data_IF_679783474076
#
_entry.id   IF_679783474076
#
_cell.length_a   1.000
_cell.length_b   1.000
_cell.length_c   1.000
_cell.angle_alpha   90.00
_cell.angle_beta   90.00
_cell.angle_gamma   90.00
#
_symmetry.space_group_name_H-M   'P 1'
#
loop_
_entity.id
_entity.type
_entity.pdbx_description
1 polymer ?
#
# COMPACT_ATOMS: atom_id res chain seq x y z
N UNK A 1 9.12 17.45 5.74
CA UNK A 1 7.49 17.42 5.38
C UNK A 1 7.25 17.80 3.83
N UNK A 2 7.34 17.57 2.72
CA UNK A 2 7.03 17.73 1.75
C UNK A 2 5.39 18.11 1.67
N UNK A 3 4.98 19.23 0.75
CA UNK A 3 3.33 19.26 0.49
C UNK A 3 2.81 18.39 -0.17
N UNK A 4 1.36 18.21 0.15
CA UNK A 4 0.94 17.59 -1.24
C UNK A 4 1.31 17.80 -2.52
N UNK A 5 1.47 19.16 -2.82
CA UNK A 5 1.82 19.77 -3.61
C UNK A 5 3.19 19.52 -4.66
N UNK A 6 4.28 19.17 -3.84
CA UNK A 6 5.57 18.93 -4.15
C UNK A 6 5.32 17.21 -4.95
N UNK A 7 4.77 16.40 -5.32
CA UNK A 7 4.15 15.20 -6.05
C UNK A 7 3.61 15.98 -7.28
N UNK A 8 2.85 16.67 -7.46
CA UNK A 8 2.30 17.18 -8.59
C UNK A 8 3.28 18.08 -9.71
N UNK A 9 4.49 18.64 -9.06
CA UNK A 9 5.00 19.03 -10.06
C UNK A 9 5.84 17.99 -11.18
N UNK A 10 5.91 18.55 -12.63
CA UNK A 10 6.44 17.92 -13.38
C UNK A 10 7.90 18.28 -13.57
N UNK A 11 8.56 17.09 -13.69
CA UNK A 11 10.03 17.76 -14.16
C UNK A 11 10.23 18.65 -15.67
N UNK A 12 11.21 18.71 -15.84
CA UNK A 12 11.99 19.74 -16.95
C UNK A 12 11.15 18.24 -18.49
N UNK A 13 11.68 17.03 -18.37
CA UNK A 13 11.59 16.30 -19.46
C UNK A 13 10.20 15.61 -19.22
N UNK A 14 9.33 15.70 -18.04
CA UNK A 14 7.55 15.13 -18.52
C UNK A 14 7.04 16.08 -19.13
N UNK A 15 7.71 17.83 -18.36
CA UNK A 15 6.74 19.30 -19.37
C UNK A 15 7.40 18.86 -20.86
N UNK A 16 8.45 18.76 -21.02
CA UNK A 16 8.86 18.66 -22.84
C UNK A 16 8.18 17.78 -23.42
N UNK A 17 8.01 16.24 -22.97
CA UNK A 17 7.09 15.32 -23.42
C UNK A 17 5.90 15.69 -23.46
N UNK A 18 4.95 16.21 -22.48
CA UNK A 18 3.64 16.71 -22.62
C UNK A 18 3.48 17.76 -24.01
N UNK A 19 4.31 18.69 -23.53
CA UNK A 19 4.20 19.81 -24.73
C UNK A 19 4.39 19.18 -26.10
N UNK A 20 5.20 18.00 -26.34
CA UNK A 20 6.16 17.49 -27.48
C UNK A 20 6.61 18.38 -27.86
N UNK A 21 7.88 18.80 -27.21
CA UNK A 21 8.90 19.71 -28.10
C UNK A 21 10.48 19.01 -27.18
N UNK A 22 11.35 19.26 -27.61
CA UNK A 22 12.49 18.79 -27.04
C UNK A 22 13.09 19.58 -25.81
N UNK A 23 13.49 18.63 -24.92
CA UNK A 23 14.50 19.67 -23.52
C UNK A 23 14.72 20.83 -23.74
N UNK A 24 15.83 20.70 -24.57
CA UNK A 24 16.76 21.77 -25.58
C UNK A 24 15.63 22.94 -25.90
N UNK A 25 14.41 22.64 -26.73
CA UNK A 25 13.97 23.68 -26.46
C UNK A 25 13.15 24.32 -25.32
N UNK A 26 12.54 23.25 -24.64
CA UNK A 26 11.59 23.65 -23.15
C UNK A 26 13.17 24.51 -23.11
N UNK A 27 13.60 24.69 -22.24
CA UNK A 27 15.11 25.62 -21.82
C UNK A 27 15.24 26.66 -22.17
N UNK A 28 15.34 26.50 -23.71
CA UNK A 28 15.60 27.91 -24.54
C UNK A 28 14.24 28.97 -24.60
N UNK A 29 13.10 28.34 -24.23
CA UNK A 29 11.98 29.36 -24.00
C UNK A 29 11.87 29.59 -22.64
N UNK A 30 12.34 29.15 -22.08
CA UNK A 30 12.20 29.78 -20.44
C UNK A 30 13.47 30.66 -20.31
N UNK A 31 14.29 30.45 -20.73
CA UNK A 31 15.60 31.74 -20.36
C UNK A 31 15.47 32.77 -21.31
N UNK A 32 13.97 32.79 -22.38
CA UNK A 32 13.43 33.80 -23.11
C UNK A 32 12.43 34.68 -22.10
N UNK A 33 11.69 33.68 -21.01
CA UNK A 33 11.11 34.07 -20.32
C UNK A 33 12.06 35.22 -19.29
N UNK A 34 13.01 34.34 -19.04
CA UNK A 34 13.97 35.06 -17.52
C UNK A 34 14.58 36.01 -18.37
N UNK A 35 14.68 36.38 -19.73
CA UNK A 35 15.81 37.82 -20.64
C UNK A 35 15.00 38.83 -20.52
N UNK A 36 13.58 38.82 -20.33
CA UNK A 36 12.77 39.72 -21.11
C UNK A 36 11.16 40.05 -20.09
N UNK A 37 11.90 40.48 -18.75
CA UNK A 37 11.10 40.88 -17.84
C UNK A 37 9.54 42.03 -18.24
N UNK A 38 9.84 42.16 -19.43
CA UNK A 38 8.66 43.37 -19.98
C UNK A 38 7.79 43.06 -20.89
N UNK A 39 7.99 41.59 -21.45
CA UNK A 39 7.10 41.24 -22.63
C UNK A 39 5.81 40.65 -21.46
N UNK A 40 4.97 40.36 -22.63
CA UNK A 40 3.42 39.79 -22.24
C UNK A 40 3.41 38.32 -21.79
N UNK A 41 4.87 37.83 -21.69
CA UNK A 41 4.80 36.24 -21.74
C UNK A 41 5.20 36.29 -20.72
N UNK A 42 5.61 35.51 -19.45
CA UNK A 42 5.95 35.80 -18.34
C UNK A 42 5.79 34.22 -17.31
N UNK A 43 6.78 33.81 -16.85
CA UNK A 43 6.39 32.60 -15.84
C UNK A 43 7.16 32.92 -14.35
N UNK A 44 5.92 32.72 -13.66
CA UNK A 44 6.11 33.17 -12.21
C UNK A 44 6.64 32.06 -10.80
N UNK A 45 7.22 32.09 -10.35
CA UNK A 45 7.75 31.05 -9.41
C UNK A 45 6.75 30.76 -8.52
N UNK A 46 6.74 29.59 -8.21
CA UNK A 46 5.10 29.27 -7.03
C UNK A 46 3.99 29.18 -7.75
N UNK A 47 3.74 29.75 -9.31
CA UNK A 47 2.46 29.43 -9.88
C UNK A 47 3.25 28.84 -11.25
N UNK A 48 3.89 29.02 -11.65
CA UNK A 48 4.14 28.43 -13.38
C UNK A 48 5.40 27.43 -12.98
N UNK A 49 6.45 27.63 -12.10
CA UNK A 49 7.06 26.41 -11.48
C UNK A 49 7.88 26.74 -10.83
N UNK A 50 8.53 25.70 -9.99
CA UNK A 50 9.67 25.67 -8.72
C UNK A 50 10.72 25.52 -8.94
N UNK A 51 11.74 26.09 -8.61
CA UNK A 51 13.51 26.22 -9.03
C UNK A 51 14.03 24.66 -7.83
N UNK A 52 14.56 23.45 -8.44
CA UNK A 52 15.30 22.48 -8.38
C UNK A 52 16.55 23.09 -7.96
N UNK A 53 17.24 23.75 -8.91
CA UNK A 53 18.46 24.49 -7.91
C UNK A 53 18.30 25.74 -9.38
N UNK A 54 18.94 26.74 -8.90
CA UNK A 54 18.53 27.98 -9.36
C UNK A 54 20.18 28.62 -10.16
N UNK A 55 21.33 27.87 -9.54
CA UNK A 55 22.45 27.81 -10.15
C UNK A 55 22.52 26.93 -11.66
N UNK A 56 22.17 25.81 -11.37
CA UNK A 56 22.33 24.95 -12.51
C UNK A 56 20.80 25.34 -13.68
N UNK A 57 19.71 26.73 -13.15
CA UNK A 57 19.11 26.91 -14.04
C UNK A 57 17.58 25.54 -14.03
N UNK A 58 17.72 24.39 -13.13
CA UNK A 58 16.93 23.90 -13.40
C UNK A 58 15.57 23.78 -12.94
N UNK A 59 14.29 23.29 -12.95
CA UNK A 59 13.23 23.63 -13.04
C UNK A 59 12.06 22.76 -12.73
N UNK A 60 11.42 22.57 -11.85
CA UNK A 60 9.69 21.69 -12.18
C UNK A 60 8.80 22.54 -12.21
N UNK A 61 7.98 22.07 -13.13
CA UNK A 61 6.79 23.01 -13.66
C UNK A 61 5.78 22.43 -12.90
N UNK A 62 4.65 23.58 -12.80
CA UNK A 62 3.38 23.40 -12.69
C UNK A 62 2.28 22.95 -13.49
N UNK A 63 1.49 22.49 -14.08
CA UNK A 63 0.35 22.87 -15.19
C UNK A 63 0.10 23.76 -15.77
N UNK A 64 -0.04 24.78 -14.54
CA UNK A 64 -0.37 26.28 -15.29
C UNK A 64 1.01 26.57 -16.18
N UNK A 65 2.09 26.42 -15.91
CA UNK A 65 3.27 26.43 -16.77
C UNK A 65 3.80 25.98 -17.90
N UNK A 66 3.29 24.36 -17.82
CA UNK A 66 3.02 23.54 -18.90
C UNK A 66 2.00 24.04 -20.15
N UNK A 67 0.70 24.70 -19.43
CA UNK A 67 -0.42 25.37 -20.37
C UNK A 67 0.28 27.14 -21.18
N UNK A 68 1.25 27.93 -20.20
CA UNK A 68 1.59 29.16 -20.37
C UNK A 68 2.64 28.54 -21.43
N UNK A 69 3.25 28.11 -21.59
CA UNK A 69 4.30 27.25 -22.92
C UNK A 69 3.94 26.68 -23.96
N UNK A 70 3.06 26.20 -23.57
CA UNK A 70 2.50 25.68 -24.70
C UNK A 70 1.50 26.62 -25.55
N UNK A 71 1.22 27.93 -24.60
CA UNK A 71 0.46 28.46 -25.20
C UNK A 71 1.09 29.93 -25.86
N UNK A 72 2.41 30.58 -25.39
CA UNK A 72 3.69 31.12 -26.18
C UNK A 72 3.87 30.64 -27.51
N UNK A 73 3.65 28.88 -27.32
CA UNK A 73 4.44 28.17 -28.58
C UNK A 73 3.51 28.35 -29.62
N UNK A 74 2.16 28.32 -29.68
CA UNK A 74 1.23 28.33 -30.48
C UNK A 74 1.13 29.75 -30.95
N UNK A 75 1.20 30.72 -30.17
CA UNK A 75 0.93 32.06 -30.62
C UNK A 75 2.28 32.88 -31.56
N UNK A 76 3.45 32.34 -31.11
CA UNK A 76 4.71 32.84 -31.67
C UNK A 76 4.89 31.67 -32.61
N UNK A 77 4.09 30.65 -32.64
CA UNK A 77 4.54 30.00 -34.40
C UNK A 77 2.97 29.80 -35.13
N UNK A 78 3.04 30.74 -36.06
CA UNK A 78 1.97 30.35 -37.45
C UNK A 78 1.86 28.68 -38.16
N UNK A 79 2.64 27.93 -37.53
CA UNK A 79 3.32 26.71 -38.18
C UNK A 79 1.70 25.87 -38.01
N UNK A 80 0.95 25.06 -39.49
CA UNK A 80 0.02 24.34 -39.01
C UNK A 80 0.39 23.20 -37.73
N UNK A 81 1.25 22.84 -37.96
CA UNK A 81 1.66 21.42 -36.86
C UNK A 81 1.54 21.90 -35.37
N UNK A 82 1.66 22.82 -35.29
CA UNK A 82 1.06 23.23 -33.75
C UNK A 82 -0.33 23.91 -32.90
N UNK A 83 -1.39 23.47 -34.76
CA UNK A 83 -3.04 23.32 -34.67
C UNK A 83 -3.60 22.35 -33.66
N UNK A 84 -3.89 23.39 -32.55
CA UNK A 84 -4.08 22.23 -31.35
C UNK A 84 -3.70 21.69 -30.26
N UNK A 85 -2.38 22.20 -30.23
CA UNK A 85 -1.49 21.72 -29.06
C UNK A 85 -2.44 22.36 -28.00
N UNK A 86 -2.72 23.06 -27.86
CA UNK A 86 -3.42 23.18 -26.07
C UNK A 86 -4.04 22.37 -25.79
N UNK A 87 -4.90 21.98 -26.62
CA UNK A 87 -5.92 20.90 -26.32
C UNK A 87 -5.05 19.54 -26.29
N UNK A 88 -4.18 18.62 -27.39
CA UNK A 88 -3.36 17.70 -26.53
C UNK A 88 -2.45 17.87 -25.58
N UNK A 89 -2.00 19.22 -25.09
CA UNK A 89 -1.82 19.54 -24.10
C UNK A 89 -2.60 19.30 -22.45
N UNK A 90 -3.48 19.57 -22.80
CA UNK A 90 -4.91 19.75 -21.72
C UNK A 90 -5.17 18.04 -21.76
N UNK A 91 -5.61 17.31 -22.73
CA UNK A 91 -5.46 16.36 -22.78
C UNK A 91 -4.61 15.34 -21.67
N UNK A 92 -3.26 15.45 -22.17
CA UNK A 92 -2.25 15.09 -21.47
C UNK A 92 -2.24 15.06 -20.20
N UNK A 93 -2.35 16.17 -19.64
CA UNK A 93 -2.29 16.66 -18.58
C UNK A 93 -3.52 16.22 -17.87
N UNK A 94 -4.78 16.03 -18.01
CA UNK A 94 -5.53 15.04 -17.38
C UNK A 94 -5.23 13.59 -17.25
N UNK A 95 -4.91 13.12 -18.39
CA UNK A 95 -4.66 11.45 -18.69
C UNK A 95 -3.39 11.72 -17.27
N UNK A 96 -2.22 12.56 -17.08
CA UNK A 96 -1.38 12.11 -15.98
C UNK A 96 -1.70 12.79 -14.74
N UNK A 97 -3.00 13.25 -14.41
CA UNK A 97 -3.93 13.74 -13.02
C UNK A 97 -4.79 12.31 -12.69
N UNK A 98 -5.53 11.96 -13.68
CA UNK A 98 -6.38 10.25 -13.76
C UNK A 98 -5.25 9.12 -13.54
N UNK A 99 -3.66 8.90 -14.18
CA UNK A 99 -2.93 8.14 -13.91
C UNK A 99 -2.33 7.94 -12.07
N UNK A 100 -2.19 9.50 -11.85
CA UNK A 100 -1.61 9.59 -10.86
C UNK A 100 -2.48 9.48 -9.56
N UNK A 101 -3.95 9.57 -9.41
CA UNK A 101 -5.11 9.07 -9.07
C UNK A 101 -5.72 7.99 -9.12
N UNK A 102 -5.21 6.69 -9.99
CA UNK A 102 -5.37 5.61 -9.96
C UNK A 102 -4.39 4.77 -9.39
N UNK A 103 -2.84 5.84 -8.95
CA UNK A 103 -1.99 4.79 -8.53
C UNK A 103 -2.46 5.47 -6.78
N UNK A 104 -2.62 6.33 -6.13
CA UNK A 104 -2.91 6.60 -4.87
C UNK A 104 -4.12 5.81 -4.46
N UNK A 105 -5.82 5.47 -5.73
CA UNK A 105 -6.30 4.52 -5.19
C UNK A 105 -5.62 2.89 -4.76
N UNK A 106 -4.72 2.66 -5.49
CA UNK A 106 -4.28 1.25 -5.75
C UNK A 106 -3.72 1.19 -4.39
N UNK A 107 -2.77 1.94 -3.64
CA UNK A 107 -1.70 2.76 -2.47
C UNK A 107 -2.78 2.53 -1.76
N UNK A 108 -4.12 3.19 -1.72
CA UNK A 108 -5.32 3.35 -0.49
C UNK A 108 -5.46 1.60 -0.07
N UNK A 109 -6.00 0.77 -1.57
CA UNK A 109 -6.07 -0.41 -1.58
C UNK A 109 -5.41 -1.64 -0.73
N UNK A 110 -4.05 -1.42 -1.03
CA UNK A 110 -2.86 -1.64 -0.35
C UNK A 110 -3.01 -1.65 0.97
N UNK A 111 -3.00 -0.47 1.55
CA UNK A 111 -2.81 -0.30 2.83
C UNK A 111 -3.97 -0.59 3.65
N UNK A 112 -5.64 -0.56 2.99
CA UNK A 112 -6.50 -0.99 3.87
C UNK A 112 -6.59 -2.53 3.95
N UNK A 113 -5.70 -3.27 2.88
CA UNK A 113 -5.52 -4.39 2.57
C UNK A 113 -4.39 -5.35 2.81
N UNK A 114 -3.55 -4.76 4.17
CA UNK A 114 -2.27 -4.74 4.33
C UNK A 114 -2.04 -6.75 4.63
N UNK A 115 -3.32 -7.04 5.38
CA UNK A 115 -2.73 -8.98 5.85
C UNK A 115 -4.02 -9.70 5.84
N UNK A 116 -4.22 -11.01 4.78
CA UNK A 116 -5.15 -11.69 5.11
C UNK A 116 -5.72 -11.93 6.13
N UNK A 117 -5.50 -12.25 7.46
CA UNK A 117 -5.85 -12.81 8.38
C UNK A 117 -7.07 -11.73 8.86
N UNK A 118 -6.96 -10.67 8.20
CA UNK A 118 -8.26 -9.83 8.57
C UNK A 118 -9.35 -9.29 7.15
N UNK A 119 -9.29 -10.12 6.10
CA UNK A 119 -9.43 -10.38 4.82
C UNK A 119 -11.09 -11.29 5.24
N UNK A 120 -11.98 -11.29 4.53
CA UNK A 120 -12.91 -12.27 4.25
C UNK A 120 -12.81 -12.92 2.82
N UNK A 121 -12.78 -14.07 2.64
CA UNK A 121 -12.65 -14.43 1.17
C UNK A 121 -13.60 -15.72 1.08
N UNK A 122 -14.09 -15.46 -0.02
CA UNK A 122 -15.17 -16.10 -0.27
C UNK A 122 -15.24 -16.76 -2.03
N UNK A 123 -14.65 -18.07 -2.37
CA UNK A 123 -14.32 -17.94 -3.68
C UNK A 123 -13.16 -16.79 -4.31
N UNK A 124 -13.43 -16.72 -4.93
CA UNK A 124 -12.22 -15.70 -5.64
C UNK A 124 -12.42 -13.95 -5.51
N UNK A 125 -13.52 -14.02 -4.48
CA UNK A 125 -13.80 -12.73 -3.87
C UNK A 125 -13.24 -12.28 -2.56
N UNK A 126 -13.03 -11.20 -2.31
CA UNK A 126 -12.37 -10.18 -1.23
C UNK A 126 -13.87 -9.54 -0.64
N UNK A 127 -14.42 -9.69 0.80
CA UNK A 127 -15.07 -9.18 1.05
C UNK A 127 -14.57 -8.32 2.26
N UNK A 128 -14.83 -6.84 1.86
CA UNK A 128 -14.02 -5.80 2.92
C UNK A 128 -15.03 -5.30 3.38
N UNK A 129 -14.50 -5.04 4.84
CA UNK A 129 -15.38 -4.66 5.77
C UNK A 129 -15.81 -3.23 5.89
N UNK A 130 -17.11 -2.66 6.10
CA UNK A 130 -17.71 -1.35 5.72
C UNK A 130 -16.50 -0.51 6.48
N UNK A 131 -15.71 -0.03 7.50
CA UNK A 131 -14.98 0.85 7.67
C UNK A 131 -13.87 1.55 6.57
N UNK A 132 -13.13 0.06 6.04
CA UNK A 132 -12.32 -0.50 5.27
C UNK A 132 -12.58 0.35 3.63
N UNK A 133 -13.98 -0.48 3.45
CA UNK A 133 -14.13 0.46 2.06
C UNK A 133 -15.39 2.05 1.93
N UNK A 134 -15.49 2.62 3.35
CA UNK A 134 -15.28 4.05 3.69
C UNK A 134 -13.72 4.46 3.12
N UNK A 135 -12.82 4.31 3.49
CA UNK A 135 -11.53 5.16 3.44
C UNK A 135 -10.83 4.45 1.69
N UNK A 136 -11.51 3.38 1.45
CA UNK A 136 -11.19 3.25 -0.07
C UNK A 136 -11.62 4.35 -1.16
N UNK A 137 -13.20 4.38 -0.96
CA UNK A 137 -14.04 5.18 -1.69
C UNK A 137 -14.13 6.75 -1.24
N UNK A 138 -13.08 7.05 -0.52
CA UNK A 138 -13.09 8.71 0.06
C UNK A 138 -13.88 9.02 0.52
N UNK A 139 -14.97 8.49 0.75
CA UNK A 139 -16.21 9.09 1.51
C UNK A 139 -16.19 8.86 2.54
N UNK A 140 -17.67 9.43 3.47
CA UNK A 140 -18.23 9.02 4.54
C UNK A 140 -19.41 7.98 4.49
N UNK A 141 -19.88 7.16 5.76
CA UNK A 141 -20.75 6.52 5.22
C UNK A 141 -22.06 6.66 5.66
N UNK A 142 -22.46 7.90 5.01
CA UNK A 142 -23.42 8.31 4.70
C UNK A 142 -23.67 8.15 3.09
N UNK A 143 -22.49 8.28 2.23
CA UNK A 143 -22.36 7.87 0.67
C UNK A 143 -22.44 6.64 0.56
N UNK A 144 -21.94 6.01 1.18
CA UNK A 144 -21.98 4.45 1.12
C UNK A 144 -22.91 3.77 1.42
N UNK A 145 -24.00 4.45 2.12
CA UNK A 145 -25.51 3.92 2.10
C UNK A 145 -26.51 4.56 1.21
N UNK A 146 -26.19 5.50 0.46
CA UNK A 146 -27.29 6.45 0.04
C UNK A 146 -26.66 5.02 -1.76
N UNK A 147 -25.49 5.14 -1.66
CA UNK A 147 -24.99 4.08 -3.03
C UNK A 147 -25.34 3.21 -2.70
N UNK A 148 -24.92 2.26 -1.87
CA UNK A 148 -25.25 0.55 -1.59
C UNK A 148 -27.19 0.78 -1.76
N UNK A 149 -27.95 1.21 -1.05
CA UNK A 149 -29.44 1.34 -1.66
C UNK A 149 -29.68 1.02 -2.69
N UNK A 150 -29.26 2.30 -3.62
CA UNK A 150 -29.30 2.46 -5.33
C UNK A 150 -29.56 1.12 -5.47
N UNK A 151 -28.39 0.81 -5.32
CA UNK A 151 -27.91 -0.73 -5.96
C UNK A 151 -28.47 -2.06 -5.61
N UNK A 152 -28.99 -2.08 -4.60
CA UNK A 152 -29.48 -3.03 -3.38
C UNK A 152 -31.66 -3.03 -3.77
N UNK A 153 -31.54 -2.01 -3.75
CA UNK A 153 -33.62 -1.63 -3.88
C UNK A 153 -34.32 -1.62 -5.32
N UNK A 154 -33.17 -1.96 -6.47
CA UNK A 154 -33.35 -1.55 -8.07
C UNK A 154 -34.09 -0.46 -8.58
N UNK A 155 -33.23 0.79 -7.80
CA UNK A 155 -33.24 1.94 -7.98
C UNK A 155 -31.58 2.89 -8.72
N UNK A 156 -30.95 1.65 -9.09
CA UNK A 156 -29.75 1.83 -9.80
C UNK A 156 -29.62 1.99 -10.92
N UNK A 157 -28.85 2.16 -11.86
CA UNK A 157 -29.08 3.06 -13.21
C UNK A 157 -30.06 1.90 -14.07
N UNK A 158 -31.04 2.48 -15.01
CA UNK A 158 -31.76 2.06 -15.85
C UNK A 158 -30.98 0.90 -16.69
N UNK A 159 -32.32 -0.11 -16.00
CA UNK A 159 -31.15 -1.45 -16.66
C UNK A 159 -29.79 -2.59 -16.40
N UNK A 160 -29.44 -1.87 -15.23
CA UNK A 160 -28.91 -2.32 -14.54
C UNK A 160 -29.77 -3.73 -13.48
N UNK A 161 -28.77 -5.07 -13.17
CA UNK A 161 -29.84 -6.00 -12.18
C UNK A 161 -28.97 -5.51 -10.77
N UNK A 162 -30.16 -5.92 -9.84
CA UNK A 162 -29.55 -5.81 -8.10
C UNK A 162 -28.29 -6.02 -8.21
N UNK A 163 -27.84 -5.10 -7.06
CA UNK A 163 -26.61 -6.20 -6.34
C UNK A 163 -26.94 -7.31 -5.42
N UNK A 164 -26.24 -8.36 -6.26
CA UNK A 164 -26.43 -9.79 -5.63
C UNK A 164 -25.50 -10.09 -4.17
N UNK A 165 -26.71 -10.66 -3.20
CA UNK A 165 -25.38 -11.13 -2.24
C UNK A 165 -24.48 -12.26 -2.18
N UNK A 166 -23.63 -12.70 -1.57
CA UNK A 166 -22.35 -13.71 -2.04
C UNK A 166 -21.85 -12.89 -3.42
N UNK A 167 -22.20 -11.90 -3.91
CA UNK A 167 -21.40 -11.83 -5.51
C UNK A 167 -21.33 -9.94 -5.07
N UNK A 168 -21.83 -9.54 -4.74
CA UNK A 168 -21.59 -7.90 -4.28
C UNK A 168 -21.50 -7.36 -3.04
N UNK A 169 -21.86 -7.84 -2.48
CA UNK A 169 -22.06 -7.47 -0.75
C UNK A 169 -22.30 -9.25 0.15
N UNK A 170 -22.35 -8.73 1.12
CA UNK A 170 -22.84 -10.23 2.22
C UNK A 170 -22.59 -9.67 3.67
N UNK A 171 -23.00 -10.17 4.40
CA UNK A 171 -23.48 -10.09 5.76
C UNK A 171 -22.91 -10.50 6.84
N UNK A 172 -21.39 -10.66 7.67
CA UNK A 172 -20.70 -11.39 7.97
C UNK A 172 -20.43 -10.46 9.43
N UNK A 173 -20.46 -11.38 10.59
CA UNK A 173 -20.92 -10.88 11.93
C UNK A 173 -21.92 -9.86 11.92
N UNK A 174 -23.17 -9.93 11.34
CA UNK A 174 -23.76 -8.83 11.44
C UNK A 174 -23.12 -7.59 11.23
N UNK A 175 -22.76 -7.59 10.50
CA UNK A 175 -21.42 -6.34 9.14
C UNK A 175 -21.59 -6.50 8.01
N UNK A 176 -22.02 -5.62 7.12
CA UNK A 176 -22.32 -5.62 5.90
C UNK A 176 -21.24 -5.61 5.10
N UNK A 177 -20.49 -6.32 4.12
CA UNK A 177 -19.49 -6.41 3.42
C UNK A 177 -19.38 -5.92 2.15
N UNK A 178 -18.42 -5.83 1.45
CA UNK A 178 -18.83 -5.54 -0.15
C UNK A 178 -17.29 -5.95 -0.40
N UNK A 179 -17.73 -7.08 -2.01
CA UNK A 179 -16.91 -7.90 -2.77
C UNK A 179 -16.17 -6.56 -3.37
N UNK A 180 -15.21 -6.54 -3.81
CA UNK A 180 -14.28 -6.27 -4.94
C UNK A 180 -15.31 -5.52 -5.85
N UNK A 181 -16.01 -6.52 -6.54
CA UNK A 181 -17.21 -6.07 -7.68
C UNK A 181 -18.07 -5.55 -6.97
N UNK A 182 -18.77 -5.12 -5.69
CA UNK A 182 -19.67 -4.94 -5.16
C UNK A 182 -19.14 -3.17 -4.82
N UNK A 183 -17.59 -3.20 -4.95
CA UNK A 183 -16.99 -2.01 -4.63
C UNK A 183 -16.88 -0.90 -6.19
N UNK A 184 -17.19 -1.71 -7.02
CA UNK A 184 -16.81 -1.25 -8.37
C UNK A 184 -18.33 -0.55 -8.97
N UNK A 185 -19.23 -1.35 -8.26
CA UNK A 185 -20.81 -0.82 -8.69
C UNK A 185 -21.09 0.30 -8.08
N UNK A 186 -20.78 0.32 -6.58
CA UNK A 186 -20.98 1.78 -5.74
C UNK A 186 -19.79 2.81 -6.08
N UNK A 187 -18.94 2.84 -6.54
CA UNK A 187 -18.15 3.48 -7.25
C UNK A 187 -19.02 4.22 -8.52
N UNK A 188 -19.31 3.82 -9.07
CA UNK A 188 -20.20 3.55 -10.48
C UNK A 188 -21.40 4.66 -10.43
N UNK A 189 -21.95 4.06 -9.25
CA UNK A 189 -23.35 4.60 -8.91
C UNK A 189 -22.84 6.14 -8.20
N UNK A 190 -21.93 5.98 -7.44
CA UNK A 190 -21.53 7.57 -6.79
C UNK A 190 -21.09 8.27 -7.56
N UNK A 191 -20.50 7.95 -8.89
CA UNK A 191 -19.87 8.72 -9.64
C UNK A 191 -21.20 9.73 -10.68
N UNK A 192 -22.07 8.81 -10.95
CA UNK A 192 -23.01 9.34 -11.76
C UNK A 192 -24.27 9.56 -11.23
N UNK A 193 -24.66 9.71 -9.86
CA UNK A 193 -25.54 10.52 -9.19
C UNK A 193 -24.78 11.42 -8.72
N UNK A 194 -24.02 11.91 -8.96
CA UNK A 194 -23.06 13.21 -8.28
C UNK A 194 -23.52 14.48 -8.80
N UNK A 195 -24.31 14.21 -9.63
CA UNK A 195 -24.95 15.76 -10.36
C UNK A 195 -26.05 16.64 -9.87
N UNK A 196 -26.02 16.42 -8.43
CA UNK A 196 -26.79 17.41 -7.58
C UNK A 196 -26.50 18.55 -6.50
N UNK A 197 -25.65 18.37 -6.36
CA UNK A 197 -24.94 19.78 -5.45
C UNK A 197 -23.82 20.50 -5.84
N UNK A 198 -23.94 21.78 -5.66
CA UNK A 198 -23.60 23.09 -6.28
C UNK A 198 -22.53 23.63 -5.70
N UNK A 199 -21.00 22.86 -5.61
CA UNK A 199 -19.78 22.94 -5.22
C UNK A 199 -18.48 22.60 -6.21
N UNK A 200 -18.41 23.17 -7.49
CA UNK A 200 -17.64 23.06 -8.59
C UNK A 200 -16.05 22.38 -7.91
N UNK A 201 -15.41 22.55 -7.29
CA UNK A 201 -13.92 22.35 -7.19
C UNK A 201 -13.40 21.59 -6.42
N UNK A 202 -13.95 21.46 -5.37
CA UNK A 202 -13.46 20.69 -4.32
C UNK A 202 -13.84 18.70 -4.96
N UNK A 203 -15.06 19.30 -5.20
CA UNK A 203 -15.89 18.02 -6.20
C UNK A 203 -14.88 16.85 -7.34
N UNK A 204 -14.67 18.25 -8.31
CA UNK A 204 -13.65 17.36 -8.92
C UNK A 204 -12.64 16.39 -8.96
N UNK A 205 -12.50 17.12 -7.67
CA UNK A 205 -11.24 15.88 -7.07
C UNK A 205 -11.73 14.48 -6.82
N UNK A 206 -13.16 14.26 -6.46
CA UNK A 206 -13.53 13.78 -5.25
C UNK A 206 -14.53 12.38 -6.51
N UNK A 207 -14.68 13.16 -7.74
CA UNK A 207 -15.36 12.19 -8.47
C UNK A 207 -14.36 11.72 -9.19
N UNK A 208 -13.17 12.23 -9.50
CA UNK A 208 -11.98 11.71 -10.38
C UNK A 208 -11.39 10.32 -9.32
N UNK A 209 -11.44 10.64 -7.85
CA UNK A 209 -11.04 9.84 -6.88
C UNK A 209 -12.06 8.50 -7.00
N UNK A 210 -13.48 8.96 -7.18
CA UNK A 210 -14.49 7.87 -7.23
C UNK A 210 -14.37 7.13 -8.50
N UNK A 211 -14.29 7.97 -9.60
CA UNK A 211 -14.48 7.10 -11.34
C UNK A 211 -12.89 5.93 -11.62
N UNK A 212 -11.88 6.98 -10.39
CA UNK A 212 -10.58 5.79 -9.87
C UNK A 212 -11.28 4.34 -9.59
N UNK A 213 -11.54 4.46 -8.52
CA UNK A 213 -11.50 3.78 -7.78
C UNK A 213 -13.10 2.47 -8.44
N UNK A 214 -14.11 2.93 -9.26
CA UNK A 214 -14.51 2.23 -10.28
C UNK A 214 -13.97 1.41 -11.56
N UNK A 215 -12.95 2.07 -11.62
CA UNK A 215 -11.77 1.98 -12.90
C UNK A 215 -10.61 0.47 -12.18
N UNK A 216 -9.90 0.76 -11.01
CA UNK A 216 -9.20 -0.19 -10.30
C UNK A 216 -8.93 -0.79 -9.42
N UNK A 217 -10.30 -0.96 -9.05
CA UNK A 217 -10.38 -1.54 -7.24
C UNK A 217 -10.67 -3.23 -7.69
N UNK A 218 -11.11 -3.71 -8.64
CA UNK A 218 -11.20 -5.11 -8.67
C UNK A 218 -9.96 -5.77 -8.78
N UNK A 219 -9.39 -4.93 -9.88
CA UNK A 219 -7.72 -5.42 -10.41
C UNK A 219 -7.21 -5.21 -8.98
N UNK A 220 -6.81 -4.03 -8.18
CA UNK A 220 -5.68 -3.68 -7.08
C UNK A 220 -6.19 -5.08 -5.98
N UNK A 221 -7.32 -5.23 -5.59
CA UNK A 221 -8.07 -6.08 -4.76
C UNK A 221 -7.52 -7.67 -5.21
N UNK A 222 -7.41 -7.61 -6.29
CA UNK A 222 -6.97 -8.91 -6.67
C UNK A 222 -6.06 -9.63 -6.45
N UNK A 223 -5.15 -8.16 -7.41
CA UNK A 223 -3.55 -8.37 -7.18
C UNK A 223 -3.01 -8.68 -5.82
N UNK A 224 -3.37 -7.44 -4.74
CA UNK A 224 -2.96 -7.48 -3.61
C UNK A 224 -3.26 -9.14 -3.04
N UNK A 225 -4.80 -9.52 -2.89
CA UNK A 225 -5.26 -10.85 -2.67
C UNK A 225 -3.61 -11.69 -2.91
N UNK A 226 -3.24 -12.17 -4.58
CA UNK A 226 -2.09 -12.74 -4.87
C UNK A 226 -0.79 -12.90 -4.07
N UNK A 227 -0.54 -10.97 -4.15
CA UNK A 227 0.95 -10.87 -3.49
C UNK A 227 0.97 -11.72 -1.88
N UNK A 228 -0.07 -11.17 -1.16
CA UNK A 228 -0.82 -11.87 0.31
C UNK A 228 -0.19 -13.54 -0.01
N UNK A 229 -1.14 -14.02 -0.69
CA UNK A 229 -0.85 -15.37 -0.77
C UNK A 229 0.32 -16.05 -1.21
N UNK A 230 0.69 -15.38 -1.92
CA UNK A 230 2.29 -16.14 -2.19
C UNK A 230 3.17 -15.68 -1.25
N UNK A 231 3.16 -14.49 -0.26
CA UNK A 231 3.43 -14.24 0.45
C UNK A 231 3.45 -15.47 2.00
N UNK A 232 2.32 -15.68 2.04
CA UNK A 232 1.90 -17.28 3.27
C UNK A 232 2.49 -17.91 2.58
N UNK A 233 2.56 -18.38 1.24
CA UNK A 233 3.19 -19.59 0.76
C UNK A 233 4.79 -19.71 0.99
N UNK A 234 5.32 -18.39 0.91
CA UNK A 234 6.69 -18.46 1.39
C UNK A 234 7.44 -18.50 2.69
N UNK A 235 5.77 -18.16 3.17
CA UNK A 235 6.33 -18.09 5.43
C UNK A 235 6.36 -19.43 5.41
N UNK A 236 5.41 -20.53 4.69
CA UNK A 236 4.91 -21.96 5.16
C UNK A 236 5.85 -22.60 4.86
N UNK A 237 6.58 -21.99 3.76
CA UNK A 237 8.02 -23.34 2.75
C UNK A 237 9.06 -23.25 3.92
N UNK A 238 9.40 -21.48 4.24
CA UNK A 238 10.13 -21.29 5.28
C UNK A 238 9.88 -21.81 6.51
N UNK A 239 9.15 -21.96 7.51
CA UNK A 239 8.88 -22.64 8.60
C UNK A 239 8.60 -24.45 8.10
N UNK A 240 8.09 -25.03 6.87
CA UNK A 240 8.12 -26.70 7.00
C UNK A 240 9.80 -26.59 6.93
N UNK A 241 10.84 -25.97 5.85
CA UNK A 241 12.47 -25.94 5.87
C UNK A 241 12.82 -26.31 7.06
N UNK A 242 12.83 -25.42 7.99
CA UNK A 242 13.02 -25.13 9.35
C UNK A 242 12.96 -26.56 10.44
N UNK A 243 12.12 -27.03 10.11
CA UNK A 243 11.51 -27.71 10.78
C UNK A 243 11.84 -28.97 10.36
N UNK A 244 12.05 -29.20 8.95
CA UNK A 244 12.99 -30.13 8.41
C UNK A 244 14.47 -30.03 8.58
N UNK A 245 15.24 -28.91 8.70
CA UNK A 245 16.40 -28.76 9.10
C UNK A 245 16.58 -29.20 10.93
N UNK A 246 15.92 -28.91 11.54
CA UNK A 246 15.45 -29.73 12.83
C UNK A 246 15.70 -31.37 13.07
N UNK A 247 15.33 -31.54 11.94
CA UNK A 247 15.13 -33.22 12.08
C UNK A 247 14.39 -33.60 13.26
N UNK A 248 12.94 -32.95 13.21
CA UNK A 248 11.90 -32.99 14.17
C UNK A 248 12.40 -33.51 15.68
N UNK A 249 13.36 -32.57 15.23
CA UNK A 249 14.13 -32.20 17.13
C UNK A 249 13.54 -30.34 17.77
N UNK A 250 13.26 -30.64 19.00
CA UNK A 250 12.56 -29.24 19.77
C UNK A 250 14.45 -28.63 20.38
N UNK A 251 14.60 -27.80 19.64
CA UNK A 251 16.01 -26.67 19.95
C UNK A 251 16.13 -26.48 21.18
N UNK A 252 14.96 -26.45 22.32
CA UNK A 252 14.78 -25.97 23.62
C UNK A 252 15.30 -27.27 24.53
N UNK A 253 14.11 -28.25 24.49
CA UNK A 253 13.78 -29.46 25.22
C UNK A 253 15.08 -30.49 24.51
N UNK A 254 15.41 -30.15 23.52
CA UNK A 254 16.22 -31.46 22.87
C UNK A 254 15.49 -32.74 22.13
N UNK A 255 14.33 -32.82 22.52
CA UNK A 255 13.32 -34.09 22.88
C UNK A 255 13.21 -34.28 21.25
N UNK A 256 13.41 -35.22 20.40
CA UNK A 256 12.92 -35.84 19.35
C UNK A 256 11.95 -36.56 19.04
N UNK A 257 11.02 -35.87 18.20
CA UNK A 257 9.54 -36.33 17.82
C UNK A 257 10.26 -37.79 17.32
N UNK A 258 9.40 -38.80 18.17
CA UNK A 258 9.36 -40.61 17.36
C UNK A 258 7.91 -41.10 17.33
N UNK A 259 7.73 -42.20 17.02
CA UNK A 259 6.35 -42.51 16.96
C UNK A 259 6.22 -43.20 18.54
N UNK A 260 7.12 -43.01 18.99
CA UNK A 260 7.01 -43.93 19.98
C UNK A 260 7.29 -42.67 21.24
N UNK A 261 6.69 -41.55 21.28
CA UNK A 261 7.13 -40.34 21.61
C UNK A 261 6.52 -39.17 20.68
N UNK A 262 4.88 -39.11 20.66
CA UNK A 262 4.56 -38.36 19.53
C UNK A 262 4.62 -36.68 20.44
N UNK A 263 4.62 -35.86 19.31
CA UNK A 263 4.23 -34.70 19.71
C UNK A 263 4.33 -33.45 18.89
N UNK A 264 3.97 -32.50 19.10
CA UNK A 264 3.81 -31.23 17.92
C UNK A 264 4.82 -30.44 17.83
N UNK A 265 5.42 -29.60 16.93
CA UNK A 265 6.66 -29.50 16.49
C UNK A 265 6.05 -27.62 16.14
N UNK A 266 6.10 -26.83 16.54
CA UNK A 266 6.02 -25.48 15.89
C UNK A 266 7.35 -24.63 15.53
N UNK A 267 7.44 -24.07 14.41
CA UNK A 267 8.42 -23.17 14.29
C UNK A 267 7.85 -21.68 14.68
N UNK A 268 8.47 -21.31 15.98
CA UNK A 268 7.65 -20.04 16.29
C UNK A 268 8.88 -18.87 15.66
N UNK A 269 8.42 -18.01 15.46
CA UNK A 269 8.62 -16.46 14.94
C UNK A 269 9.03 -15.94 15.72
N UNK A 270 10.45 -15.83 15.62
CA UNK A 270 10.97 -14.69 17.19
C UNK A 270 10.70 -13.53 17.07
N UNK A 271 10.67 -12.71 15.91
CA UNK A 271 10.00 -11.40 15.48
C UNK A 271 9.14 -11.62 15.10
N UNK A 272 7.65 -11.34 15.35
CA UNK A 272 6.25 -11.22 15.39
C UNK A 272 6.36 -10.75 13.71
N UNK A 273 5.89 -12.05 12.54
CA UNK A 273 5.58 -11.65 11.59
C UNK A 273 4.75 -10.42 11.06
N UNK A 274 3.53 -10.28 11.90
CA UNK A 274 2.49 -9.51 12.51
C UNK A 274 3.56 -7.57 11.98
N UNK A 275 4.43 -7.60 13.16
CA UNK A 275 5.43 -6.57 12.97
C UNK A 275 6.43 -6.07 11.97
N UNK A 276 7.19 -7.73 11.99
CA UNK A 276 8.19 -8.15 10.94
C UNK A 276 7.94 -8.70 9.72
N UNK A 277 7.52 -8.31 8.96
CA UNK A 277 6.77 -9.18 7.79
C UNK A 277 8.08 -9.44 6.70
N UNK A 278 9.05 -8.31 7.04
CA UNK A 278 10.54 -8.57 6.31
C UNK A 278 11.17 -9.64 6.90
N UNK A 279 11.02 -10.22 7.58
CA UNK A 279 11.58 -11.26 8.81
C UNK A 279 11.17 -12.53 8.76
N UNK A 280 9.95 -12.81 7.92
CA UNK A 280 8.88 -13.82 8.19
C UNK A 280 9.67 -15.07 7.57
N UNK A 281 10.55 -14.51 6.57
CA UNK A 281 11.01 -16.36 5.99
C UNK A 281 12.50 -16.27 6.30
N UNK A 282 12.94 -15.68 6.94
CA UNK A 282 14.25 -15.91 7.72
C UNK A 282 14.42 -16.59 8.44
N UNK A 283 15.39 -17.64 8.23
CA UNK A 283 15.32 -18.72 8.78
C UNK A 283 15.97 -18.72 10.50
N UNK A 284 16.91 -17.78 10.79
CA UNK A 284 17.63 -17.46 11.78
C UNK A 284 16.22 -16.84 12.52
N UNK A 285 15.41 -16.41 11.89
CA UNK A 285 14.16 -15.62 12.97
C UNK A 285 13.11 -16.71 13.39
N UNK A 286 13.33 -18.02 12.75
CA UNK A 286 12.16 -19.25 13.56
C UNK A 286 13.50 -20.17 14.61
N UNK A 287 12.56 -20.33 15.36
CA UNK A 287 13.11 -21.31 16.36
C UNK A 287 12.23 -22.65 16.27
N UNK A 288 12.16 -23.56 16.08
CA UNK A 288 11.79 -25.16 16.35
C UNK A 288 11.47 -25.42 18.07
N UNK A 289 10.29 -25.49 18.20
CA UNK A 289 9.76 -25.44 19.09
C UNK A 289 9.12 -26.92 20.01
N UNK A 290 8.89 -27.43 20.63
CA UNK A 290 7.56 -28.52 21.08
C UNK A 290 6.42 -27.01 21.46
N UNK A 291 5.35 -28.11 21.67
CA UNK A 291 3.93 -27.16 21.17
C UNK A 291 3.56 -26.51 22.67
N UNK A 292 4.29 -27.39 23.94
CA UNK A 292 3.85 -26.91 25.64
C UNK A 292 5.04 -25.98 25.79
N UNK A 293 6.21 -25.90 25.06
CA UNK A 293 6.65 -24.56 24.98
C UNK A 293 6.75 -23.55 24.62
N UNK A 294 5.83 -23.33 23.49
CA UNK A 294 5.17 -22.38 22.76
C UNK A 294 4.09 -22.04 23.20
N UNK A 295 2.83 -22.59 23.92
CA UNK A 295 2.06 -22.35 24.30
C UNK A 295 2.35 -21.95 26.18
N UNK A 296 3.52 -21.94 26.55
CA UNK A 296 3.65 -21.87 27.96
C UNK A 296 4.33 -20.26 27.41
N UNK A 297 5.71 -20.19 26.78
CA UNK A 297 5.93 -18.49 26.12
C UNK A 297 4.79 -17.57 26.12
N UNK A 298 4.04 -18.13 24.45
CA UNK A 298 2.36 -17.26 24.51
C UNK A 298 1.61 -16.89 25.76
N UNK A 299 1.28 -17.75 26.44
CA UNK A 299 0.38 -17.82 27.82
C UNK A 299 1.35 -16.25 29.01
N UNK A 300 2.57 -16.50 29.03
CA UNK A 300 3.34 -15.91 30.04
C UNK A 300 3.35 -14.54 29.06
N UNK A 301 3.65 -14.43 28.19
CA UNK A 301 3.77 -13.53 27.55
C UNK A 301 2.72 -12.56 27.58
N UNK A 302 1.38 -12.97 27.06
CA UNK A 302 0.26 -12.07 27.22
C UNK A 302 -0.38 -12.08 26.24
N UNK A 303 0.23 -12.39 25.04
CA UNK A 303 -0.63 -12.26 23.59
C UNK A 303 -0.27 -10.73 22.84
N UNK A 304 0.83 -10.19 23.23
CA UNK A 304 2.12 -8.66 22.37
C UNK A 304 2.91 -9.67 21.05
N UNK A 305 3.04 -8.64 20.44
CA UNK A 305 4.41 -8.91 19.64
C UNK A 305 5.56 -9.33 20.46
N UNK A 306 5.74 -10.48 19.10
CA UNK A 306 7.27 -11.44 19.88
C UNK A 306 8.53 -10.67 19.51
N UNK A 307 9.23 -10.48 20.47
CA UNK A 307 10.90 -10.39 19.85
C UNK A 307 11.71 -11.30 20.60
N UNK A 308 12.94 -11.26 19.74
CA UNK A 308 13.42 -12.22 20.64
C UNK A 308 14.41 -12.23 22.21
N UNK A 309 14.76 -10.75 22.62
CA UNK A 309 14.67 -10.77 24.43
C UNK A 309 13.19 -11.26 24.80
N UNK A 310 11.93 -11.49 24.74
CA UNK A 310 10.87 -11.96 25.68
C UNK A 310 11.18 -13.05 25.50
N UNK A 311 11.85 -13.62 24.43
CA UNK A 311 12.21 -15.19 24.40
C UNK A 311 13.15 -15.65 25.27
N UNK A 312 13.97 -14.89 25.38
CA UNK A 312 15.17 -14.90 26.53
C UNK A 312 14.91 -14.87 27.61
N UNK A 313 13.84 -13.44 28.11
CA UNK A 313 13.08 -13.66 29.39
C UNK A 313 12.64 -14.61 30.17
N UNK A 314 11.36 -15.52 29.08
CA UNK A 314 10.78 -16.50 29.48
C UNK A 314 11.92 -18.04 29.56
N UNK A 315 12.70 -18.13 28.67
CA UNK A 315 13.41 -19.21 28.84
C UNK A 315 14.72 -19.15 30.48
N UNK A 316 15.07 -17.75 30.91
CA UNK A 316 15.61 -17.67 31.90
C UNK A 316 14.95 -17.37 33.26
N UNK A 317 13.67 -17.02 33.61
CA UNK A 317 12.54 -16.86 34.14
C UNK A 317 11.50 -18.00 34.97
N UNK A 318 10.84 -18.84 33.77
CA UNK A 318 9.93 -19.77 33.55
C UNK A 318 11.00 -21.01 33.24
N UNK A 319 11.40 -21.48 32.25
CA UNK A 319 12.43 -22.17 31.80
C UNK A 319 14.17 -22.77 32.71
N UNK A 320 14.06 -21.97 33.02
CA UNK A 320 15.44 -21.97 33.53
C UNK A 320 15.59 -23.71 34.47
N UNK A 321 14.55 -24.15 34.98
CA UNK A 321 14.41 -26.10 35.33
C UNK A 321 15.18 -26.84 34.45
N UNK A 322 14.66 -26.63 33.30
CA UNK A 322 15.17 -26.91 32.19
C UNK A 322 16.41 -27.34 32.10
N UNK A 323 17.62 -26.68 32.34
CA UNK A 323 18.83 -26.27 32.35
C UNK A 323 19.80 -26.01 33.41
N UNK A 324 19.36 -27.46 33.88
CA UNK A 324 19.62 -27.63 35.40
C UNK A 324 21.23 -28.23 35.68
N UNK A 325 21.44 -28.36 34.52
CA UNK A 325 23.03 -29.39 34.32
C UNK A 325 24.00 -28.67 33.43
N UNK A 326 25.33 -28.17 33.40
CA UNK A 326 26.41 -27.56 32.91
C UNK A 326 26.23 -27.43 31.48
N UNK A 327 26.10 -28.58 31.00
CA UNK A 327 26.18 -29.16 29.34
C UNK A 327 24.75 -28.50 29.02
N UNK A 328 23.76 -27.86 29.66
CA UNK A 328 22.29 -27.61 29.30
C UNK A 328 22.15 -26.48 29.49
N UNK A 329 22.91 -25.87 30.66
CA UNK A 329 23.06 -24.56 30.69
C UNK A 329 24.25 -23.71 29.72
N UNK A 330 25.44 -24.45 29.30
CA UNK A 330 26.07 -24.02 27.94
C UNK A 330 25.27 -24.08 26.97
N UNK A 331 24.06 -24.82 26.61
CA UNK A 331 23.72 -24.88 25.79
C UNK A 331 21.91 -23.84 25.33
N UNK A 332 22.32 -23.21 26.57
CA UNK A 332 21.24 -22.50 26.97
C UNK A 332 21.72 -20.97 26.64
N UNK A 333 23.25 -20.84 26.87
CA UNK A 333 24.14 -19.65 26.71
C UNK A 333 24.55 -19.29 25.32
N UNK A 334 24.37 -20.09 24.24
CA UNK A 334 24.26 -20.74 22.86
C UNK A 334 23.21 -19.97 22.40
N UNK A 335 22.36 -20.29 22.65
CA UNK A 335 20.95 -20.13 22.28
C UNK A 335 20.68 -18.58 22.74
N UNK A 336 20.77 -18.06 23.79
CA UNK A 336 20.80 -16.26 24.34
C UNK A 336 21.66 -15.97 23.52
N UNK A 337 23.04 -16.28 23.46
CA UNK A 337 23.89 -15.87 22.03
C UNK A 337 23.02 -15.34 20.64
N UNK A 338 22.54 -16.26 20.29
CA UNK A 338 21.71 -16.45 19.28
C UNK A 338 20.72 -15.35 19.01
N UNK A 339 20.48 -15.60 20.38
CA UNK A 339 18.73 -14.46 20.04
C UNK A 339 19.33 -13.19 20.26
N UNK A 340 19.88 -12.74 20.96
CA UNK A 340 20.64 -11.29 21.21
C UNK A 340 21.66 -11.07 20.04
N UNK A 341 22.06 -11.57 19.19
CA UNK A 341 22.36 -11.57 17.91
C UNK A 341 21.49 -10.99 17.04
N UNK A 342 20.68 -11.91 16.65
CA UNK A 342 19.37 -11.69 16.43
C UNK A 342 18.59 -10.21 16.59
N UNK A 343 17.93 -10.26 17.82
CA UNK A 343 17.87 -8.77 17.99
C UNK A 343 18.85 -7.45 17.95
N UNK A 344 20.13 -7.47 18.24
CA UNK A 344 21.08 -6.01 18.05
C UNK A 344 20.79 -6.18 15.93
N UNK A 345 21.17 -7.42 15.72
CA UNK A 345 21.05 -6.82 14.02
C UNK A 345 19.74 -5.98 13.26
N UNK A 346 18.63 -6.62 14.14
CA UNK A 346 17.47 -5.96 13.69
C UNK A 346 16.51 -5.28 14.14
N UNK A 347 16.77 -4.74 15.42
CA UNK A 347 16.34 -3.63 16.24
C UNK A 347 16.04 -2.34 15.83
N UNK A 348 17.20 -2.06 14.92
CA UNK A 348 17.56 -0.69 14.66
C UNK A 348 17.84 0.01 13.31
N UNK A 349 17.25 -1.04 12.85
CA UNK A 349 16.85 -1.23 11.37
C UNK A 349 15.79 0.18 10.56
N UNK A 350 15.20 0.54 11.69
CA UNK A 350 14.02 1.65 11.37
C UNK A 350 14.66 2.94 12.26
N UNK A 351 15.06 2.92 12.52
CA UNK A 351 15.88 4.62 13.02
C UNK A 351 16.78 5.28 11.74
N UNK A 352 17.21 4.69 10.98
CA UNK A 352 17.47 5.11 9.80
C UNK A 352 16.56 6.27 8.66
N UNK A 353 15.83 6.01 8.86
CA UNK A 353 14.73 6.91 7.75
C UNK A 353 13.92 7.76 8.70
N UNK A 354 14.66 8.43 9.34
CA UNK A 354 13.88 9.60 10.58
C UNK A 354 14.03 10.76 9.76
#
# INVERSE_FOLDING_TARGET
MGSRDDKLLMSAEETAKIIGISLKKLYKICKFFDEHENDPWDLIEGEHFEWVSKGLKTRRFHEAGALAIAKYIQETNSRSIFRGLMARVLERITHRQERATRLLVRRSVTSELKDLSTLVIQGNLVFVERRRVIRILGTNGKGLNAAALREQENCGLMGRETMEKGVHFNDIDNVQHWSQRGLVRIAQNMSENFLSRKSQKAWKSRKAWIDAVAEVVDEAITEQRKYLESSDERVKKAMAQVKSLANNTCQITRVKRTPDNPFDLHAHHLFDRSTRPDLATLHDNLLVIHEEVHEGFHNWHGGGSCEPKHFVDYLTSVESWRFDTPKKAADLQKLINRLDKLQQNHENHLRMEG
#
